data_IF_757960652849
#
_entry.id   IF_757960652849
#
_cell.length_a   1.000
_cell.length_b   1.000
_cell.length_c   1.000
_cell.angle_alpha   90.00
_cell.angle_beta   90.00
_cell.angle_gamma   90.00
#
_symmetry.space_group_name_H-M   'P 1'
#
loop_
_entity.id
_entity.type
_entity.pdbx_description
1 polymer ?
#
# COMPACT_ATOMS: atom_id res chain seq x y z
N UNK A 1 -10.37 -18.30 -27.01
CA UNK A 1 -11.53 -17.57 -26.14
C UNK A 1 -12.75 -17.23 -27.03
N UNK A 2 -13.94 -17.71 -26.19
CA UNK A 2 -15.15 -17.78 -26.10
C UNK A 2 -15.53 -16.60 -25.91
N UNK A 3 -16.97 -15.50 -26.51
CA UNK A 3 -17.75 -14.37 -26.59
C UNK A 3 -17.96 -14.34 -24.60
N UNK A 4 -17.93 -15.24 -23.98
CA UNK A 4 -17.72 -14.85 -22.34
C UNK A 4 -16.41 -14.59 -21.76
N UNK A 5 -15.62 -15.24 -21.96
CA UNK A 5 -13.89 -14.88 -21.47
C UNK A 5 -13.70 -13.58 -22.04
N UNK A 6 -14.19 -13.04 -23.16
CA UNK A 6 -13.54 -11.53 -23.78
C UNK A 6 -15.09 -10.82 -23.13
N UNK A 7 -15.88 -10.88 -22.55
CA UNK A 7 -16.91 -10.30 -21.80
C UNK A 7 -16.17 -9.53 -20.57
N UNK A 8 -15.93 -11.38 -19.56
CA UNK A 8 -15.19 -11.35 -18.45
C UNK A 8 -13.74 -10.33 -18.42
N UNK A 9 -13.08 -11.13 -19.44
CA UNK A 9 -11.70 -9.61 -19.53
C UNK A 9 -12.12 -8.41 -19.40
N UNK A 10 -13.00 -7.54 -20.55
CA UNK A 10 -13.04 -6.51 -20.65
C UNK A 10 -13.88 -6.14 -19.12
N UNK A 11 -14.91 -6.45 -18.59
CA UNK A 11 -14.93 -6.19 -17.43
C UNK A 11 -14.02 -5.49 -16.10
N UNK A 12 -13.19 -6.97 -15.82
CA UNK A 12 -12.08 -7.01 -15.05
C UNK A 12 -11.04 -5.59 -15.36
N UNK A 13 -10.43 -5.10 -16.49
CA UNK A 13 -9.94 -4.28 -17.24
C UNK A 13 -10.54 -2.79 -16.58
N UNK A 14 -12.05 -2.86 -16.99
CA UNK A 14 -12.70 -1.98 -17.24
C UNK A 14 -12.39 -1.54 -15.44
N UNK A 15 -12.91 -2.70 -14.47
CA UNK A 15 -12.94 -2.31 -12.93
C UNK A 15 -11.24 -1.72 -12.24
N UNK A 16 -10.14 -2.38 -12.89
CA UNK A 16 -8.95 -1.75 -12.34
C UNK A 16 -9.05 -0.39 -13.18
N UNK A 17 -9.19 0.25 -14.03
CA UNK A 17 -9.25 1.39 -14.68
C UNK A 17 -10.52 2.20 -13.80
N UNK A 18 -11.25 1.65 -13.01
CA UNK A 18 -12.06 2.50 -12.62
C UNK A 18 -11.88 2.51 -10.61
N UNK A 19 -10.72 1.85 -10.42
CA UNK A 19 -10.06 2.12 -9.25
C UNK A 19 -9.44 3.22 -8.34
N UNK A 20 -10.35 4.14 -7.90
CA UNK A 20 -10.19 5.51 -7.19
C UNK A 20 -8.90 5.47 -6.43
N UNK A 21 -8.27 4.34 -6.04
CA UNK A 21 -7.27 3.85 -4.87
C UNK A 21 -6.24 3.41 -6.09
N UNK A 22 -6.21 2.99 -6.84
CA UNK A 22 -5.11 2.15 -8.17
C UNK A 22 -5.10 1.07 -7.45
N UNK A 23 -5.07 -0.20 -6.72
CA UNK A 23 -4.94 -0.83 -5.66
C UNK A 23 -4.41 -2.09 -6.39
N UNK A 24 -5.17 -1.65 -8.00
CA UNK A 24 -4.40 -3.15 -9.29
C UNK A 24 -3.20 -2.63 -10.23
N UNK A 25 -2.78 -3.62 -10.88
CA UNK A 25 -1.97 -3.19 -12.03
C UNK A 25 -2.16 -4.37 -12.63
N UNK A 26 -2.15 -4.02 -13.61
CA UNK A 26 -2.49 -5.10 -15.14
C UNK A 26 -0.83 -5.00 -15.75
N UNK A 27 -0.49 -6.47 -16.47
CA UNK A 27 0.52 -6.58 -17.02
C UNK A 27 0.42 -7.67 -17.95
N UNK A 28 0.94 -7.48 -19.37
CA UNK A 28 0.63 -8.24 -20.27
C UNK A 28 1.89 -9.40 -20.45
N UNK A 29 1.53 -10.28 -20.43
CA UNK A 29 2.97 -11.57 -20.73
C UNK A 29 2.47 -12.85 -21.45
N UNK A 30 3.16 -13.07 -22.38
CA UNK A 30 3.01 -14.39 -23.58
C UNK A 30 1.72 -14.11 -24.06
N UNK A 31 1.26 -12.64 -24.25
CA UNK A 31 -0.15 -12.39 -24.67
C UNK A 31 -1.42 -12.53 -24.03
N UNK A 32 -1.08 -12.69 -22.79
CA UNK A 32 -1.90 -13.05 -21.75
C UNK A 32 -2.28 -11.70 -20.65
N UNK A 33 -3.21 -11.21 -20.06
CA UNK A 33 -3.25 -10.13 -19.44
C UNK A 33 -3.49 -10.46 -17.91
N UNK A 34 -2.80 -10.25 -17.25
CA UNK A 34 -2.72 -10.64 -15.68
C UNK A 34 -2.85 -9.55 -14.61
N UNK A 35 -3.88 -9.29 -13.90
CA UNK A 35 -4.12 -8.77 -12.72
C UNK A 35 -3.21 -8.95 -11.12
N UNK A 36 -2.61 -8.12 -10.68
CA UNK A 36 -1.97 -8.44 -9.20
C UNK A 36 -2.77 -6.89 -8.47
N UNK A 37 -2.38 -6.99 -7.60
CA UNK A 37 -2.85 -5.84 -6.29
C UNK A 37 -1.23 -5.52 -5.97
N UNK A 38 -1.37 -4.20 -5.85
CA UNK A 38 -0.47 -3.64 -5.62
C UNK A 38 0.44 -3.68 -4.16
N UNK A 39 -0.45 -3.59 -2.90
CA UNK A 39 -0.13 -3.87 -1.81
C UNK A 39 -1.17 -4.72 -0.95
N UNK A 40 -1.40 -5.00 0.11
CA UNK A 40 -2.50 -5.49 1.03
C UNK A 40 -2.56 -6.73 1.49
N UNK A 41 -1.31 -7.10 0.47
CA UNK A 41 -1.36 -9.01 0.76
C UNK A 41 -1.39 -10.14 2.23
N UNK A 42 -2.10 -11.03 2.36
CA UNK A 42 -1.53 -11.27 3.62
C UNK A 42 -1.58 -12.96 3.16
N UNK A 43 -1.05 -13.35 2.03
CA UNK A 43 -0.26 -15.12 1.78
C UNK A 43 0.64 -14.69 1.92
N UNK A 44 1.26 -15.83 2.83
CA UNK A 44 2.90 -16.01 3.22
C UNK A 44 3.83 -15.88 1.68
N UNK A 45 3.22 -16.64 0.64
CA UNK A 45 3.53 -17.75 -0.73
C UNK A 45 4.08 -16.12 -1.11
N UNK A 46 3.37 -14.80 -0.99
CA UNK A 46 3.84 -14.00 -2.27
C UNK A 46 5.03 -13.11 -1.50
N UNK A 47 5.89 -13.14 -2.17
CA UNK A 47 7.17 -12.32 -2.41
C UNK A 47 7.04 -10.49 -2.81
N UNK A 48 6.37 -10.28 -1.70
CA UNK A 48 6.04 -8.99 -1.61
C UNK A 48 6.56 -7.88 -1.73
N UNK A 49 8.07 -8.11 -1.42
CA UNK A 49 9.24 -6.85 -1.98
C UNK A 49 9.43 -6.77 -2.53
N UNK A 50 9.55 -7.90 -3.37
CA UNK A 50 9.86 -8.19 -5.44
C UNK A 50 8.44 -7.19 -5.97
N UNK A 51 7.45 -6.79 -5.68
CA UNK A 51 6.44 -5.85 -6.11
C UNK A 51 6.66 -4.31 -5.45
N UNK A 52 7.62 -4.31 -5.19
CA UNK A 52 7.72 -2.73 -4.67
C UNK A 52 9.08 -2.21 -4.51
N UNK A 53 9.26 -1.13 -4.36
CA UNK A 53 10.53 -0.37 -4.81
C UNK A 53 11.24 -0.22 -3.27
N UNK A 54 12.23 -0.45 -2.89
CA UNK A 54 13.09 -0.31 -1.74
C UNK A 54 12.96 1.55 -1.83
N UNK A 55 12.87 1.77 -0.32
CA UNK A 55 13.63 3.54 -0.26
C UNK A 55 15.20 3.58 0.46
N UNK A 56 15.49 4.47 -0.03
CA UNK A 56 16.63 4.21 0.46
C UNK A 56 17.65 5.97 1.15
N UNK A 57 16.84 6.62 0.75
CA UNK A 57 17.09 8.66 1.44
C UNK A 57 15.45 8.32 2.12
N UNK A 58 15.53 9.34 3.24
CA UNK A 58 14.29 9.73 3.63
C UNK A 58 13.75 10.83 2.71
N UNK A 59 14.77 11.40 2.03
CA UNK A 59 14.31 12.27 0.71
C UNK A 59 13.58 12.13 -0.03
N UNK A 60 13.43 10.74 -0.25
CA UNK A 60 12.98 10.28 -1.66
C UNK A 60 10.84 10.17 -0.51
N UNK A 61 10.85 10.68 0.53
CA UNK A 61 9.63 10.14 0.94
C UNK A 61 9.18 11.46 2.15
N UNK A 62 8.55 12.65 1.12
CA UNK A 62 7.89 13.52 2.59
C UNK A 62 7.44 13.52 3.62
N UNK A 63 6.28 12.49 3.63
CA UNK A 63 5.14 11.93 5.20
C UNK A 63 5.60 10.32 4.49
N UNK A 64 5.22 9.74 5.83
CA UNK A 64 5.07 8.15 6.54
C UNK A 64 4.43 8.01 7.68
N UNK A 65 2.97 8.46 7.09
CA UNK A 65 2.10 8.47 8.30
C UNK A 65 1.11 7.10 8.03
N UNK A 66 0.92 6.57 9.41
CA UNK A 66 -0.40 5.91 9.83
C UNK A 66 -1.61 6.36 10.25
N UNK A 67 -2.69 6.09 9.82
CA UNK A 67 -3.65 6.77 10.03
C UNK A 67 -4.26 5.79 11.04
N UNK A 68 -5.48 5.71 12.52
CA UNK A 68 -5.70 4.77 13.23
C UNK A 68 -6.84 5.86 13.87
N UNK A 69 -7.50 4.43 14.37
CA UNK A 69 -8.63 5.43 15.44
C UNK A 69 -8.21 5.53 16.59
N UNK A 70 -8.56 6.32 17.59
CA UNK A 70 -8.57 6.69 19.09
C UNK A 70 -7.98 5.73 20.25
N UNK A 71 -9.49 4.90 19.93
CA UNK A 71 -9.63 3.38 20.34
C UNK A 71 -8.40 2.21 20.35
N UNK A 72 -7.91 2.32 18.90
CA UNK A 72 -6.14 2.32 18.75
C UNK A 72 -5.39 1.98 19.41
N UNK A 73 -5.26 3.60 19.99
CA UNK A 73 -3.77 4.46 20.33
C UNK A 73 -3.07 3.67 21.45
N UNK A 74 -3.93 3.74 22.64
CA UNK A 74 -3.44 2.88 23.99
C UNK A 74 -3.01 1.57 23.68
N UNK A 75 -2.94 0.40 23.09
CA UNK A 75 -2.42 -0.45 21.87
C UNK A 75 -1.88 -0.33 21.42
N UNK A 76 -1.55 0.43 20.35
CA UNK A 76 -0.42 1.01 19.57
C UNK A 76 0.88 1.12 20.65
N UNK A 77 0.43 2.37 21.68
CA UNK A 77 1.68 2.55 22.52
C UNK A 77 2.33 1.14 23.44
N UNK A 78 1.52 0.37 23.69
CA UNK A 78 1.68 -0.61 24.86
C UNK A 78 2.35 -1.89 23.21
N UNK A 79 2.23 -1.69 22.38
CA UNK A 79 2.93 -3.01 21.46
C UNK A 79 3.08 -2.31 20.15
N UNK A 80 3.27 -1.09 19.77
CA UNK A 80 3.89 -0.46 18.82
C UNK A 80 2.99 -1.09 17.40
N UNK A 81 3.04 -0.54 16.25
CA UNK A 81 1.98 -0.70 14.90
C UNK A 81 2.13 -2.23 14.76
N UNK A 82 1.32 -2.89 14.46
CA UNK A 82 1.41 -4.06 13.94
C UNK A 82 1.02 -4.24 12.35
N UNK A 83 1.30 -5.40 11.46
CA UNK A 83 0.70 -5.45 10.34
C UNK A 83 -0.52 -6.51 10.29
N UNK A 84 -1.08 -6.97 11.61
CA UNK A 84 -1.87 -7.64 11.83
C UNK A 84 -1.93 -9.08 10.53
N UNK A 85 -2.85 -9.05 9.73
CA UNK A 85 -3.20 -10.43 9.30
C UNK A 85 -2.67 -10.02 7.92
N UNK A 86 -2.02 -8.91 7.84
CA UNK A 86 -0.97 -8.61 6.12
C UNK A 86 0.41 -8.86 6.50
N UNK A 87 1.13 -8.85 5.44
CA UNK A 87 2.67 -8.29 5.43
C UNK A 87 3.19 -7.90 6.04
N UNK A 88 2.68 -6.60 5.85
CA UNK A 88 3.54 -5.37 6.04
C UNK A 88 2.89 -4.33 6.69
N UNK A 89 2.84 -3.23 7.24
CA UNK A 89 2.31 -2.39 8.32
C UNK A 89 2.54 -1.37 6.98
N UNK A 90 1.26 -0.50 6.93
CA UNK A 90 1.12 0.34 5.46
C UNK A 90 0.86 1.61 6.07
N UNK A 91 1.64 2.45 5.33
CA UNK A 91 1.70 4.09 5.48
C UNK A 91 1.01 4.97 4.63
N UNK A 92 0.74 6.19 4.58
CA UNK A 92 0.34 6.82 3.70
C UNK A 92 1.80 7.80 3.44
N UNK A 93 1.77 7.93 2.17
CA UNK A 93 2.63 8.96 1.96
C UNK A 93 2.37 10.55 1.81
N UNK A 94 1.38 11.40 2.26
CA UNK A 94 0.83 12.15 2.34
C UNK A 94 0.00 11.94 3.08
N UNK A 95 -0.61 13.47 4.26
CA UNK A 95 -1.72 13.62 4.80
C UNK A 95 -3.16 13.34 4.14
N UNK A 96 -4.02 13.15 5.00
CA UNK A 96 -5.81 13.37 4.51
C UNK A 96 -6.02 14.29 3.68
N UNK A 97 -5.53 15.75 4.60
CA UNK A 97 -6.07 17.27 4.03
C UNK A 97 -5.86 17.59 2.31
N UNK A 98 -3.89 17.00 1.57
CA UNK A 98 -3.60 17.07 1.03
C UNK A 98 -4.66 16.71 -0.47
N UNK A 99 -5.40 16.16 -0.35
CA UNK A 99 -6.30 15.87 -1.42
C UNK A 99 -5.69 14.65 -2.59
N UNK A 100 -4.07 14.58 -2.54
CA UNK A 100 -3.74 13.75 -3.39
C UNK A 100 -3.47 12.34 -2.87
N UNK A 101 -4.01 11.94 -1.33
CA UNK A 101 -3.67 10.79 -1.00
C UNK A 101 -5.01 9.78 -1.36
N UNK A 102 -4.60 9.51 -2.29
CA UNK A 102 -6.05 8.39 -2.91
C UNK A 102 -5.69 6.99 -2.12
N UNK A 103 -4.42 6.99 -1.32
CA UNK A 103 -4.46 5.08 -1.01
C UNK A 103 -3.60 5.28 0.49
N UNK A 104 -3.60 4.12 1.26
CA UNK A 104 -2.43 3.64 2.44
C UNK A 104 -3.02 4.33 3.62
N UNK A 105 -4.51 5.56 3.56
CA UNK A 105 -5.51 5.89 4.62
C UNK A 105 -6.77 5.68 4.40
N UNK A 106 -7.61 5.82 5.31
CA UNK A 106 -8.65 5.67 5.38
C UNK A 106 -8.79 7.01 5.96
N UNK A 107 -10.28 7.68 5.33
CA UNK A 107 -10.40 9.25 5.42
C UNK A 107 -11.08 9.66 6.76
N UNK A 108 -11.83 8.89 7.53
CA UNK A 108 -12.64 8.88 8.73
C UNK A 108 -11.46 8.73 9.63
N UNK A 109 -10.33 8.48 9.63
CA UNK A 109 -8.87 8.24 10.84
C UNK A 109 -9.19 9.36 11.94
N UNK A 110 -9.17 9.36 12.80
CA UNK A 110 -8.58 10.69 13.67
C UNK A 110 -7.49 10.33 14.88
N UNK A 111 -6.80 9.77 14.40
CA UNK A 111 -4.88 9.78 15.16
C UNK A 111 -3.92 9.52 14.00
N UNK A 112 -3.08 10.30 14.12
CA UNK A 112 -1.96 10.45 12.55
C UNK A 112 -0.85 9.87 13.95
N UNK A 113 -0.17 8.99 13.03
CA UNK A 113 1.48 8.73 13.12
C UNK A 113 2.00 8.49 12.59
N UNK A 114 3.63 9.57 12.86
CA UNK A 114 4.74 9.60 12.02
C UNK A 114 5.72 9.12 12.22
N UNK A 115 6.00 7.93 11.35
CA UNK A 115 7.24 7.81 11.52
C UNK A 115 8.67 8.29 10.85
N UNK A 116 9.52 8.30 12.03
CA UNK A 116 10.77 8.98 11.41
C UNK A 116 11.58 8.16 10.38
N UNK A 117 11.56 8.55 9.20
CA UNK A 117 11.79 7.40 8.41
C UNK A 117 13.50 7.76 8.32
N UNK A 118 14.38 8.54 8.07
CA UNK A 118 15.72 9.17 8.90
C UNK A 118 15.76 8.22 9.84
N UNK A 119 15.65 7.82 11.21
CA UNK A 119 15.48 6.92 12.17
C UNK A 119 15.58 6.12 11.99
N UNK A 120 14.92 5.62 10.87
CA UNK A 120 14.36 3.88 10.93
C UNK A 120 15.32 3.72 9.79
N UNK A 121 15.65 4.01 9.17
CA UNK A 121 17.04 3.76 8.01
C UNK A 121 17.80 3.63 8.49
N UNK A 122 18.51 4.55 9.45
CA UNK A 122 19.58 4.62 9.84
C UNK A 122 19.75 3.65 10.77
N UNK A 123 18.47 2.98 11.44
CA UNK A 123 18.71 1.70 12.42
C UNK A 123 18.37 0.60 11.85
N UNK A 124 18.34 0.11 10.52
CA UNK A 124 18.24 -0.42 9.11
C UNK A 124 16.80 -1.31 9.04
N UNK A 125 15.50 -0.65 9.29
CA UNK A 125 14.34 -1.24 9.17
C UNK A 125 14.51 -0.83 7.56
N UNK A 126 14.16 -1.54 7.10
CA UNK A 126 13.84 -1.92 5.62
C UNK A 126 11.95 -1.08 5.11
N UNK A 127 12.07 0.12 4.69
CA UNK A 127 11.16 0.97 3.91
C UNK A 127 11.00 0.69 2.45
N UNK A 128 9.42 0.72 1.83
CA UNK A 128 9.22 0.16 0.80
C UNK A 128 8.21 0.82 0.03
N UNK A 129 7.75 1.57 -1.05
CA UNK A 129 7.09 2.05 -2.20
C UNK A 129 6.17 1.18 -2.79
N UNK A 130 5.13 1.54 -3.09
CA UNK A 130 4.46 0.67 -3.89
C UNK A 130 4.10 1.49 -5.14
N UNK A 131 3.51 0.53 -6.32
CA UNK A 131 3.16 1.89 -7.19
C UNK A 131 1.76 2.75 -6.79
N UNK A 132 0.87 2.06 -5.72
CA UNK A 132 0.02 3.36 -6.14
C UNK A 132 0.27 4.44 -4.54
N UNK A 133 1.72 4.47 -4.41
CA UNK A 133 2.54 5.30 -3.31
C UNK A 133 2.36 5.11 -2.23
N UNK A 134 1.80 3.45 -1.48
CA UNK A 134 1.71 3.28 -0.01
C UNK A 134 3.12 3.12 0.36
N UNK A 135 3.45 3.73 1.38
CA UNK A 135 4.70 2.85 2.24
C UNK A 135 4.73 1.96 2.85
N UNK A 136 5.57 1.02 2.75
CA UNK A 136 5.14 -0.75 3.74
C UNK A 136 6.73 -0.97 4.33
N UNK A 137 6.99 -1.27 5.86
CA UNK A 137 7.82 -1.89 6.19
C UNK A 137 8.35 -3.01 5.35
#
# INVERSE_FOLDING_TARGET
MSCAERGRRKRTVHDVRKDNKQRFSLLEENGELLIRANQGHTVMTVESERLLKQILSADEVQFCVHGTYKRNLESILESSLKRMKRLHVHFSSGLPTDGEVISGMRRDVNVLIYLDVRKALEEGMKLYISDNKVILT
#
